data_IF_538357905915
#
_entry.id   IF_538357905915
#
_cell.length_a   1.000
_cell.length_b   1.000
_cell.length_c   1.000
_cell.angle_alpha   90.00
_cell.angle_beta   90.00
_cell.angle_gamma   90.00
#
_symmetry.space_group_name_H-M   'P 1'
#
loop_
_entity.id
_entity.type
_entity.pdbx_description
1 polymer ?
#
# COMPACT_ATOMS: atom_id res chain seq x y z
N UNK A 1 49.57 6.81 -14.15
CA UNK A 1 48.63 6.35 -13.42
C UNK A 1 47.67 6.33 -13.93
N UNK A 2 46.78 5.48 -14.49
CA UNK A 2 45.60 5.21 -15.64
C UNK A 2 44.53 4.33 -14.38
N UNK A 3 43.27 4.63 -14.25
CA UNK A 3 42.53 4.08 -13.03
C UNK A 3 41.52 3.42 -14.40
N UNK A 4 41.68 2.21 -14.62
CA UNK A 4 40.54 1.08 -15.83
C UNK A 4 38.71 1.17 -14.35
N UNK A 5 38.43 1.81 -14.83
CA UNK A 5 36.94 1.55 -14.33
C UNK A 5 36.10 0.54 -14.54
N UNK A 6 36.46 -0.55 -14.19
CA UNK A 6 35.64 -1.79 -14.29
C UNK A 6 34.04 -1.62 -13.90
N UNK A 7 33.59 -0.26 -14.10
CA UNK A 7 32.31 -0.45 -13.44
C UNK A 7 31.58 -1.03 -15.00
N UNK A 8 31.20 -2.57 -15.01
CA UNK A 8 30.50 -2.80 -15.82
C UNK A 8 29.45 -3.57 -14.47
N UNK A 9 28.49 -2.59 -14.36
CA UNK A 9 27.43 -3.09 -13.55
C UNK A 9 26.28 -4.23 -14.46
N UNK A 10 26.90 -4.63 -14.68
CA UNK A 10 25.38 -6.15 -15.33
C UNK A 10 24.65 -6.04 -14.79
N UNK A 11 24.96 -6.25 -13.17
CA UNK A 11 23.78 -6.39 -12.17
C UNK A 11 22.85 -5.06 -12.09
N UNK A 12 22.24 -4.69 -12.89
CA UNK A 12 21.27 -3.56 -12.97
C UNK A 12 19.89 -4.23 -11.95
N UNK A 13 19.44 -3.25 -11.31
CA UNK A 13 17.80 -3.44 -10.78
C UNK A 13 17.21 -4.35 -11.90
N UNK A 14 16.97 -5.64 -11.38
CA UNK A 14 16.33 -6.57 -12.48
C UNK A 14 14.77 -6.10 -12.32
N UNK A 15 14.12 -5.19 -11.88
CA UNK A 15 12.97 -5.33 -11.44
C UNK A 15 12.71 -4.31 -12.92
N UNK A 16 11.22 -4.41 -13.51
CA UNK A 16 11.07 -3.95 -14.67
C UNK A 16 10.62 -2.63 -14.18
N UNK A 17 10.31 -1.64 -15.45
CA UNK A 17 9.95 -0.03 -14.74
C UNK A 17 8.28 -0.59 -14.30
N UNK A 18 7.13 -0.99 -14.97
CA UNK A 18 6.06 -1.43 -15.05
C UNK A 18 6.22 -2.33 -13.41
N UNK A 19 6.60 -3.06 -13.13
CA UNK A 19 7.18 -3.73 -12.03
C UNK A 19 6.88 -2.62 -10.26
N UNK A 20 8.19 -1.68 -10.99
CA UNK A 20 8.34 -0.85 -10.30
C UNK A 20 7.41 0.54 -9.85
N UNK A 21 6.79 0.51 -10.78
CA UNK A 21 5.88 1.78 -10.67
C UNK A 21 4.70 0.79 -9.99
N UNK A 22 4.20 -0.71 -10.03
CA UNK A 22 3.31 -1.45 -9.25
C UNK A 22 4.22 -1.05 -8.22
N UNK A 23 4.95 -1.79 -7.76
CA UNK A 23 5.40 -2.21 -6.40
C UNK A 23 5.14 -0.32 -5.63
N UNK A 24 5.48 0.71 -5.89
CA UNK A 24 5.28 1.92 -5.81
C UNK A 24 3.64 2.26 -5.36
N UNK A 25 3.21 2.22 -6.32
CA UNK A 25 1.53 2.24 -5.87
C UNK A 25 1.36 1.63 -4.97
N UNK A 26 1.35 -0.04 -4.98
CA UNK A 26 0.96 -0.84 -3.87
C UNK A 26 1.48 -0.04 -2.87
N UNK A 27 2.36 0.28 -2.31
CA UNK A 27 3.36 0.44 -1.26
C UNK A 27 2.53 1.94 -0.69
N UNK A 28 2.34 3.19 -1.53
CA UNK A 28 1.49 3.88 -1.60
C UNK A 28 -0.36 3.44 -1.00
N UNK A 29 -0.81 2.77 -1.66
CA UNK A 29 -1.78 2.29 -1.43
C UNK A 29 -2.11 1.97 -0.02
N UNK A 30 -0.95 1.17 0.43
CA UNK A 30 -0.71 0.69 1.88
C UNK A 30 -0.77 1.73 2.77
N UNK A 31 0.32 2.50 2.61
CA UNK A 31 0.28 3.76 3.66
C UNK A 31 -0.86 4.65 3.34
N UNK A 32 -1.71 4.94 2.59
CA UNK A 32 -2.62 5.54 2.35
C UNK A 32 -3.71 4.99 3.63
N UNK A 33 -3.89 3.86 3.26
CA UNK A 33 -5.13 2.62 3.80
C UNK A 33 -4.41 2.61 5.34
N UNK A 34 -3.06 2.35 5.86
CA UNK A 34 -3.01 2.42 7.26
C UNK A 34 -3.21 3.55 7.99
N UNK A 35 -3.04 4.76 7.72
CA UNK A 35 -3.66 6.16 7.94
C UNK A 35 -4.71 5.96 8.39
N UNK A 36 -5.69 5.72 7.30
CA UNK A 36 -6.47 5.23 7.32
C UNK A 36 -6.95 4.98 8.82
N UNK A 37 -7.03 3.43 8.60
CA UNK A 37 -7.02 2.61 9.71
C UNK A 37 -6.89 3.05 11.41
N UNK A 38 -5.55 3.67 11.22
CA UNK A 38 -4.93 4.14 11.85
C UNK A 38 -6.10 5.53 13.09
N UNK A 39 -6.75 6.11 12.23
CA UNK A 39 -7.70 7.63 12.53
C UNK A 39 -8.69 6.73 12.95
N UNK A 40 -9.33 5.56 12.15
CA UNK A 40 -10.21 5.03 12.31
C UNK A 40 -10.12 4.36 14.39
N UNK A 41 -8.88 3.64 14.10
CA UNK A 41 -8.93 3.14 15.50
C UNK A 41 -8.92 3.97 16.58
N UNK A 42 -7.79 5.28 16.29
CA UNK A 42 -8.24 6.43 17.37
C UNK A 42 -9.21 7.06 18.23
N UNK A 43 -9.92 7.72 16.53
CA UNK A 43 -11.24 8.52 16.69
C UNK A 43 -12.60 7.59 17.17
N UNK A 44 -12.28 6.40 16.17
CA UNK A 44 -13.93 5.60 16.46
C UNK A 44 -14.82 5.79 16.27
N UNK A 45 -14.99 7.17 15.22
CA UNK A 45 -16.10 7.85 14.64
C UNK A 45 -16.73 7.09 13.35
N UNK A 46 -17.97 6.97 13.08
CA UNK A 46 -18.21 6.44 11.52
C UNK A 46 -18.18 6.99 10.55
N UNK A 47 -17.39 8.75 10.52
CA UNK A 47 -16.58 9.26 9.30
C UNK A 47 -15.79 8.54 9.15
N UNK A 48 -14.33 7.97 10.40
CA UNK A 48 -13.17 7.87 10.60
C UNK A 48 -13.41 6.18 9.72
N UNK A 49 -14.33 5.60 9.69
CA UNK A 49 -14.80 4.34 9.40
C UNK A 49 -15.25 4.51 8.36
N UNK A 50 -16.06 4.84 7.46
CA UNK A 50 -16.50 5.40 6.02
C UNK A 50 -15.30 6.14 5.28
N UNK A 51 -14.42 6.36 6.28
CA UNK A 51 -13.17 7.17 5.16
C UNK A 51 -12.18 5.56 5.06
N UNK A 52 -11.97 4.84 5.58
CA UNK A 52 -11.57 3.86 6.09
C UNK A 52 -11.72 2.94 4.93
N UNK A 53 -13.21 2.63 5.05
CA UNK A 53 -13.86 1.72 4.01
C UNK A 53 -13.69 1.99 2.28
N UNK A 54 -13.70 3.80 2.32
CA UNK A 54 -13.97 4.04 0.74
C UNK A 54 -12.56 4.09 0.35
N UNK A 55 -10.84 4.56 1.27
CA UNK A 55 -9.83 4.07 0.78
C UNK A 55 -9.60 2.51 0.26
N UNK A 56 -9.79 1.94 1.21
CA UNK A 56 -9.40 0.48 0.92
C UNK A 56 -10.08 0.25 -0.37
N UNK A 57 -11.65 0.37 -0.25
CA UNK A 57 -12.24 -0.40 -1.10
C UNK A 57 -12.22 0.61 -3.28
N UNK A 58 -11.44 1.45 -2.70
CA UNK A 58 -10.83 2.56 -4.06
C UNK A 58 -9.39 1.47 -4.67
N UNK A 59 -8.51 1.85 -3.65
CA UNK A 59 -7.22 1.01 -3.94
C UNK A 59 -7.26 -0.56 -4.05
N UNK A 60 -8.53 -1.46 -3.87
CA UNK A 60 -8.91 -2.53 -3.98
C UNK A 60 -9.30 -2.63 -5.61
N UNK A 61 -9.93 -1.43 -5.69
CA UNK A 61 -10.75 -1.58 -7.47
C UNK A 61 -9.84 -0.96 -8.19
N UNK A 62 -8.65 -0.21 -8.10
CA UNK A 62 -7.72 0.28 -8.75
C UNK A 62 -6.58 -0.72 -9.15
N UNK A 63 -6.41 -2.08 -8.09
CA UNK A 63 -5.61 -2.93 -8.18
C UNK A 63 -4.39 -2.80 -7.76
N UNK A 64 -4.15 -1.60 -6.48
CA UNK A 64 -3.37 -1.34 -6.31
C UNK A 64 -3.13 -2.07 -4.78
N UNK A 65 -4.30 -2.58 -4.08
CA UNK A 65 -4.21 -3.64 -2.88
C UNK A 65 -5.08 -5.05 -3.71
N UNK A 66 -4.31 -5.85 -2.75
CA UNK A 66 -5.12 -7.68 -3.29
C UNK A 66 -6.35 -7.70 -2.84
N UNK A 67 -7.26 -8.53 -2.99
CA UNK A 67 -8.07 -8.81 -2.44
C UNK A 67 -8.10 -9.48 -1.18
N UNK A 68 -6.91 -9.97 -0.86
CA UNK A 68 -6.72 -10.17 0.72
C UNK A 68 -6.18 -9.37 1.68
N UNK A 69 -5.79 -8.29 1.21
CA UNK A 69 -5.69 -6.97 2.28
C UNK A 69 -6.65 -6.32 2.09
N UNK A 70 -7.94 -6.30 1.54
CA UNK A 70 -8.59 -5.72 1.63
C UNK A 70 -10.43 -6.21 2.46
N UNK A 71 -10.09 -7.87 2.29
CA UNK A 71 -10.42 -8.84 3.40
C UNK A 71 -9.91 -8.31 4.82
N UNK A 72 -8.96 -8.29 4.99
CA UNK A 72 -8.55 -7.84 6.21
C UNK A 72 -8.70 -7.24 6.75
N UNK A 73 -8.93 -5.87 6.45
CA UNK A 73 -9.79 -4.22 6.60
C UNK A 73 -11.05 -4.58 7.19
N UNK A 74 -11.82 -5.45 5.66
CA UNK A 74 -13.40 -5.66 6.23
C UNK A 74 -13.68 -6.85 7.52
N UNK A 75 -13.01 -7.52 7.85
CA UNK A 75 -12.86 -8.74 8.84
C UNK A 75 -12.39 -7.46 9.91
N UNK A 76 -11.45 -6.33 10.21
CA UNK A 76 -11.00 -5.49 11.44
C UNK A 76 -12.31 -4.95 11.90
N UNK A 77 -12.83 -3.85 10.19
CA UNK A 77 -13.89 -3.61 10.55
C UNK A 77 -15.41 -4.07 11.04
N UNK A 78 -15.51 -5.33 11.00
CA UNK A 78 -16.79 -6.40 11.58
C UNK A 78 -16.38 -6.40 12.98
N UNK A 79 -15.25 -6.12 13.73
CA UNK A 79 -15.21 -6.16 14.84
C UNK A 79 -15.95 -4.91 15.66
N UNK A 80 -16.66 -5.36 16.86
CA UNK A 80 -17.20 -3.97 17.40
C UNK A 80 -15.80 -3.37 18.20
N UNK A 81 -16.01 -1.85 18.10
CA UNK A 81 -15.06 -0.57 18.60
C UNK A 81 -15.24 -1.12 20.17
N UNK A 82 -13.90 -1.20 20.62
CA UNK A 82 -14.02 -1.24 21.89
C UNK A 82 -13.62 -0.09 22.42
#
# INVERSE_FOLDING_TARGET
MQAQHQSSSELKATTSPAEGTQAARHLMAIRIVGTALFDYQVQKTADARLRLESVTSMAQLLGDLTAREAALVSKLLAKPIR
#
